data_IF_752367898191
#
_entry.id   IF_752367898191
#
_cell.length_a   1.000
_cell.length_b   1.000
_cell.length_c   1.000
_cell.angle_alpha   90.00
_cell.angle_beta   90.00
_cell.angle_gamma   90.00
#
_symmetry.space_group_name_H-M   'P 1'
#
loop_
_entity.id
_entity.type
_entity.pdbx_description
1 polymer ?
#
# COMPACT_ATOMS: atom_id res chain seq x y z
N UNK A 1 11.21 -32.66 -50.78
CA UNK A 1 10.86 -32.97 -49.67
C UNK A 1 11.11 -31.80 -48.80
N UNK A 2 12.01 -30.90 -49.02
CA UNK A 2 12.94 -29.72 -48.16
C UNK A 2 11.51 -28.44 -48.22
N UNK A 3 10.69 -28.67 -49.49
CA UNK A 3 9.85 -27.40 -49.34
C UNK A 3 8.71 -27.60 -47.96
N UNK A 4 8.43 -28.02 -47.74
CA UNK A 4 7.37 -28.72 -46.94
C UNK A 4 7.39 -28.30 -45.69
N UNK A 5 8.77 -28.68 -45.35
CA UNK A 5 9.88 -28.21 -44.19
C UNK A 5 9.86 -26.79 -44.22
N UNK A 6 10.44 -26.12 -44.85
CA UNK A 6 10.10 -24.57 -44.85
C UNK A 6 8.98 -23.78 -45.09
N UNK A 7 8.05 -24.22 -46.02
CA UNK A 7 7.02 -24.02 -45.62
C UNK A 7 5.93 -24.11 -43.52
N UNK A 8 6.09 -25.35 -43.17
CA UNK A 8 5.51 -25.65 -42.29
C UNK A 8 6.33 -24.67 -40.81
N UNK A 9 8.00 -24.07 -41.18
CA UNK A 9 8.01 -23.42 -40.50
C UNK A 9 8.22 -22.29 -40.40
N UNK A 10 7.80 -21.10 -41.53
CA UNK A 10 6.94 -20.18 -41.75
C UNK A 10 5.89 -19.76 -41.44
N UNK A 11 4.84 -21.22 -41.36
CA UNK A 11 3.41 -20.90 -40.42
C UNK A 11 3.53 -21.20 -39.24
N UNK A 12 4.39 -21.46 -38.64
CA UNK A 12 4.86 -21.87 -37.44
C UNK A 12 5.47 -20.28 -36.81
N UNK A 13 6.33 -19.19 -37.71
CA UNK A 13 6.60 -18.16 -37.33
C UNK A 13 5.53 -17.21 -37.42
N UNK A 14 4.77 -17.30 -38.60
CA UNK A 14 3.52 -16.39 -38.40
C UNK A 14 2.21 -16.71 -37.38
N UNK A 15 2.08 -18.01 -37.22
CA UNK A 15 0.98 -18.44 -36.39
C UNK A 15 1.91 -18.10 -34.91
N UNK A 16 3.30 -17.56 -34.65
CA UNK A 16 3.46 -16.90 -32.85
C UNK A 16 3.76 -15.45 -33.15
N UNK A 17 3.91 -14.89 -34.64
CA UNK A 17 3.70 -13.39 -34.79
C UNK A 17 1.84 -13.22 -34.68
N UNK A 18 1.25 -14.13 -35.66
CA UNK A 18 -0.24 -13.68 -35.50
C UNK A 18 -0.54 -13.76 -34.00
N UNK A 19 -0.41 -14.62 -33.17
CA UNK A 19 -0.78 -14.81 -31.50
C UNK A 19 0.03 -13.71 -31.02
N UNK A 20 1.53 -13.45 -31.24
CA UNK A 20 1.97 -12.22 -30.19
C UNK A 20 1.04 -11.09 -30.88
N UNK A 21 0.33 -10.77 -31.63
CA UNK A 21 -0.09 -9.65 -31.95
C UNK A 21 -1.95 -10.13 -31.94
N UNK A 22 -2.31 -10.97 -31.45
CA UNK A 22 -3.49 -11.04 -30.81
C UNK A 22 -3.34 -10.26 -29.83
N UNK A 23 -4.80 -9.27 -29.41
CA UNK A 23 -4.63 -9.06 -27.85
C UNK A 23 -5.43 -10.33 -27.02
N UNK A 24 -4.23 -10.52 -26.22
CA UNK A 24 -4.48 -10.98 -25.40
C UNK A 24 -5.48 -10.92 -24.13
N UNK A 25 -6.67 -11.56 -24.31
CA UNK A 25 -7.66 -11.41 -23.09
C UNK A 25 -6.68 -11.69 -21.91
N UNK A 26 -6.73 -11.12 -20.84
CA UNK A 26 -6.33 -10.65 -19.84
C UNK A 26 -8.08 -10.90 -19.28
N UNK A 27 -9.60 -11.24 -19.16
CA UNK A 27 -10.26 -11.71 -18.43
C UNK A 27 -10.13 -12.33 -16.82
N UNK A 28 -9.74 -11.13 -15.95
CA UNK A 28 -9.39 -11.82 -14.06
C UNK A 28 -10.93 -12.14 -14.02
N UNK A 29 -11.82 -13.81 -14.06
CA UNK A 29 -12.84 -13.81 -13.58
C UNK A 29 -12.66 -13.30 -11.93
N UNK A 30 -14.07 -12.82 -11.47
CA UNK A 30 -14.05 -12.67 -10.42
C UNK A 30 -13.49 -13.37 -9.25
N UNK A 31 -13.64 -15.02 -9.64
CA UNK A 31 -13.12 -16.04 -8.45
C UNK A 31 -12.10 -16.07 -8.23
N UNK A 32 -11.65 -15.91 -9.79
CA UNK A 32 -9.79 -15.44 -10.08
C UNK A 32 -9.11 -14.89 -9.35
N UNK A 33 -9.54 -13.70 -9.48
CA UNK A 33 -9.63 -12.14 -8.76
C UNK A 33 -9.73 -12.65 -7.24
N UNK A 34 -10.89 -13.08 -6.82
CA UNK A 34 -10.81 -12.90 -5.21
C UNK A 34 -9.50 -13.82 -4.94
N UNK A 35 -9.31 -15.42 -5.55
CA UNK A 35 -8.70 -16.10 -5.00
C UNK A 35 -7.13 -15.58 -4.98
N UNK A 36 -6.72 -15.32 -5.97
CA UNK A 36 -5.23 -14.37 -5.96
C UNK A 36 -5.11 -13.28 -5.02
N UNK A 37 -5.94 -12.41 -4.74
CA UNK A 37 -6.40 -11.30 -3.40
C UNK A 37 -6.07 -11.66 -2.39
N UNK A 38 -6.70 -13.19 -1.82
CA UNK A 38 -6.68 -14.21 -0.55
C UNK A 38 -5.52 -14.67 -0.50
N UNK A 39 -4.77 -14.93 -1.81
CA UNK A 39 -3.55 -15.14 -1.47
C UNK A 39 -2.60 -14.31 -1.18
N UNK A 40 -2.31 -13.67 -1.94
CA UNK A 40 -1.50 -12.07 -1.55
C UNK A 40 -1.92 -11.61 0.13
N UNK A 41 -2.65 -11.61 0.36
CA UNK A 41 -3.24 -11.37 2.03
C UNK A 41 -2.44 -12.48 2.70
N UNK A 42 -2.63 -13.39 2.13
CA UNK A 42 -2.48 -14.99 3.58
C UNK A 42 -0.93 -14.85 3.05
N UNK A 43 -0.05 -14.82 2.13
CA UNK A 43 1.57 -14.87 1.40
C UNK A 43 1.97 -13.71 2.26
N UNK A 44 1.27 -12.58 2.94
CA UNK A 44 1.33 -11.34 3.38
C UNK A 44 1.52 -11.61 4.78
N UNK A 45 0.26 -12.22 5.48
CA UNK A 45 -0.06 -12.63 6.83
C UNK A 45 1.17 -13.39 7.40
N UNK A 46 1.52 -14.59 6.74
CA UNK A 46 2.57 -14.85 6.86
C UNK A 46 4.07 -15.11 6.90
N UNK A 47 4.09 -13.82 6.24
CA UNK A 47 5.98 -13.27 5.99
C UNK A 47 5.77 -12.64 7.38
N UNK A 48 4.38 -11.70 7.76
CA UNK A 48 4.79 -11.48 8.79
C UNK A 48 4.80 -12.27 10.39
N UNK A 49 4.32 -13.06 10.23
CA UNK A 49 3.96 -13.94 11.04
C UNK A 49 5.60 -14.67 11.44
N UNK A 50 6.12 -15.12 10.74
CA UNK A 50 7.56 -15.81 10.68
C UNK A 50 8.95 -15.01 11.05
N UNK A 51 8.41 -13.58 9.91
CA UNK A 51 9.18 -12.09 10.27
C UNK A 51 9.50 -12.21 12.03
N UNK A 52 8.79 -12.04 11.90
CA UNK A 52 7.86 -11.44 13.98
C UNK A 52 7.52 -12.38 14.79
N UNK A 53 8.11 -13.60 14.87
CA UNK A 53 7.45 -15.06 15.54
C UNK A 53 7.40 -14.48 16.68
N UNK A 54 8.74 -14.28 17.03
CA UNK A 54 9.35 -14.20 19.01
C UNK A 54 8.61 -13.48 19.37
N UNK A 55 7.72 -13.22 20.81
CA UNK A 55 7.28 -12.25 20.77
C UNK A 55 7.75 -11.73 22.22
N UNK A 56 8.24 -12.50 23.05
CA UNK A 56 9.88 -11.73 23.67
C UNK A 56 10.70 -10.67 23.68
N UNK A 57 11.09 -10.82 22.14
CA UNK A 57 11.57 -9.46 21.24
C UNK A 57 10.79 -8.35 20.92
N UNK A 58 9.75 -8.80 20.17
CA UNK A 58 8.90 -8.12 19.69
C UNK A 58 8.00 -7.48 21.64
N UNK A 59 8.11 -7.91 22.29
CA UNK A 59 7.26 -7.27 23.68
C UNK A 59 8.29 -6.08 24.05
N UNK A 60 9.54 -5.95 23.41
CA UNK A 60 10.65 -4.86 23.91
C UNK A 60 9.74 -3.54 22.82
N UNK A 61 9.02 -3.77 21.81
CA UNK A 61 8.74 -2.96 20.92
C UNK A 61 7.74 -1.78 21.76
N UNK A 62 7.98 -0.46 21.86
CA UNK A 62 7.13 0.53 22.86
C UNK A 62 7.11 2.07 21.90
N UNK A 63 5.70 2.87 22.06
CA UNK A 63 5.27 3.74 21.07
C UNK A 63 6.47 4.81 21.49
N UNK A 64 6.92 4.73 22.18
CA UNK A 64 8.89 6.07 22.40
C UNK A 64 9.92 5.17 21.52
N UNK A 65 9.89 4.20 21.42
CA UNK A 65 10.91 3.69 20.60
C UNK A 65 10.34 3.88 18.93
N UNK A 66 9.44 3.74 18.70
CA UNK A 66 8.81 4.00 17.61
C UNK A 66 9.40 5.38 17.41
N UNK A 67 8.23 6.29 17.75
CA UNK A 67 8.61 8.05 17.65
C UNK A 67 9.63 8.24 17.95
N UNK A 68 10.69 7.44 18.85
CA UNK A 68 12.44 7.98 18.07
C UNK A 68 13.42 7.89 16.93
N UNK A 69 12.53 6.70 16.44
CA UNK A 69 12.78 6.43 14.89
C UNK A 69 11.51 7.55 14.05
N UNK A 70 11.62 8.15 14.25
CA UNK A 70 10.50 8.92 13.39
C UNK A 70 9.11 8.64 12.76
N UNK A 71 8.91 7.85 13.39
CA UNK A 71 7.37 7.34 13.28
C UNK A 71 6.14 8.59 14.00
N UNK A 72 5.38 9.21 13.09
CA UNK A 72 4.28 9.96 14.13
C UNK A 72 3.27 9.29 13.97
N UNK A 73 3.03 8.30 13.44
CA UNK A 73 1.66 7.40 13.39
C UNK A 73 1.71 6.23 13.87
N UNK A 74 1.74 6.50 14.84
CA UNK A 74 1.89 5.19 16.02
C UNK A 74 0.83 5.21 17.15
N UNK A 75 0.30 4.08 17.19
CA UNK A 75 -1.04 3.42 17.84
C UNK A 75 -0.61 3.93 19.37
N UNK A 76 -1.62 4.93 20.11
CA UNK A 76 -1.12 4.77 21.37
C UNK A 76 -0.41 3.62 22.61
N UNK A 77 0.03 3.91 23.45
CA UNK A 77 0.92 2.96 23.88
C UNK A 77 0.01 1.39 24.75
N UNK A 78 -1.30 2.00 25.24
CA UNK A 78 -2.25 1.21 25.58
C UNK A 78 -2.63 0.25 24.57
N UNK A 79 -2.30 0.31 23.25
CA UNK A 79 -2.82 -0.93 22.39
C UNK A 79 -1.24 -1.73 22.09
N UNK A 80 -0.12 -1.30 22.13
CA UNK A 80 1.24 -1.80 21.90
C UNK A 80 1.11 -2.63 23.09
N UNK A 81 0.96 -2.40 24.49
CA UNK A 81 1.12 -2.92 25.69
C UNK A 81 0.10 -4.35 25.44
N UNK A 82 -0.68 -4.39 24.97
CA UNK A 82 -1.66 -5.76 24.92
C UNK A 82 -0.98 -7.46 24.95
N UNK A 83 -0.27 -6.98 23.44
CA UNK A 83 0.00 -8.47 22.87
C UNK A 83 1.67 -8.48 21.74
N UNK A 84 2.07 -9.39 21.75
CA UNK A 84 2.69 -9.75 20.70
C UNK A 84 1.78 -9.58 19.28
N UNK A 85 0.56 -10.32 19.86
CA UNK A 85 -0.36 -10.11 18.39
C UNK A 85 -0.82 -8.76 17.95
N UNK A 86 -1.03 -7.59 18.48
CA UNK A 86 -1.28 -6.25 18.60
C UNK A 86 -0.25 -5.73 17.42
N UNK A 87 1.11 -6.20 18.21
CA UNK A 87 2.09 -5.74 17.85
C UNK A 87 2.74 -6.01 16.64
N UNK A 88 2.26 -7.42 16.14
CA UNK A 88 2.41 -7.67 14.86
C UNK A 88 1.13 -7.32 13.67
N UNK A 89 0.09 -6.85 14.44
CA UNK A 89 -0.97 -6.23 13.68
C UNK A 89 -0.53 -4.74 13.11
N UNK A 90 -0.07 -4.61 13.67
CA UNK A 90 0.93 -2.78 13.47
C UNK A 90 1.79 -3.05 12.36
N UNK A 91 2.81 -3.76 12.64
CA UNK A 91 3.53 -4.21 11.88
C UNK A 91 2.92 -4.70 10.40
N UNK A 92 2.09 -5.28 10.59
CA UNK A 92 1.15 -5.74 9.35
C UNK A 92 0.40 -4.74 8.59
N UNK A 93 0.17 -3.69 9.30
CA UNK A 93 -0.79 -2.52 8.74
C UNK A 93 0.22 -1.75 8.90
N UNK A 94 1.00 -1.50 8.60
CA UNK A 94 2.21 0.02 8.16
C UNK A 94 2.68 -0.69 7.17
N UNK A 95 3.18 -1.62 6.66
CA UNK A 95 3.57 -2.12 5.73
C UNK A 95 2.62 -2.32 4.50
N UNK A 96 1.21 -3.17 4.97
CA UNK A 96 0.44 -3.15 3.94
C UNK A 96 -0.21 -1.55 3.87
N UNK A 97 -0.34 -0.28 4.61
CA UNK A 97 -0.12 0.74 3.93
C UNK A 97 0.40 1.23 3.06
N UNK A 98 1.58 0.76 2.93
CA UNK A 98 3.03 1.34 2.28
C UNK A 98 2.80 0.74 0.67
N UNK A 99 1.97 -0.74 0.81
CA UNK A 99 2.19 -1.47 -0.16
C UNK A 99 0.83 -0.88 -0.72
N UNK A 100 -0.31 -0.19 -0.02
CA UNK A 100 -1.35 0.39 -0.69
C UNK A 100 -0.99 1.45 -1.34
N UNK A 101 -0.74 2.52 -1.12
CA UNK A 101 0.13 4.02 -1.05
C UNK A 101 0.69 3.75 -2.56
N UNK A 102 1.73 2.83 -2.44
CA UNK A 102 2.96 2.62 -3.48
C UNK A 102 2.29 1.96 -4.76
N UNK A 103 1.68 0.88 -4.54
CA UNK A 103 1.21 0.00 -5.33
C UNK A 103 -0.32 -0.23 -6.04
N UNK A 104 -0.96 -0.29 -4.61
CA UNK A 104 -2.77 -0.82 -5.22
C UNK A 104 -3.59 0.54 -5.31
N UNK A 105 -3.28 2.22 -5.13
CA UNK A 105 -4.22 3.06 -5.19
C UNK A 105 -3.32 3.46 -6.41
N UNK A 106 -2.62 3.77 -6.84
CA UNK A 106 -2.17 4.17 -8.00
C UNK A 106 -2.96 3.75 -9.47
N UNK A 107 -3.19 4.64 -10.33
CA UNK A 107 -4.03 4.11 -11.68
C UNK A 107 -3.28 3.03 -12.28
N UNK A 108 -2.33 2.70 -12.72
CA UNK A 108 -1.10 2.71 -13.32
C UNK A 108 0.20 2.20 -12.53
N UNK A 109 0.42 1.04 -12.41
CA UNK A 109 1.70 0.93 -11.19
C UNK A 109 2.91 0.88 -11.98
N UNK A 110 3.09 0.80 -13.22
CA UNK A 110 4.59 0.74 -13.90
C UNK A 110 4.61 2.29 -14.11
N UNK A 111 3.76 2.82 -13.81
CA UNK A 111 3.88 4.90 -14.05
C UNK A 111 4.39 5.38 -13.10
N UNK A 112 5.72 6.07 -13.04
CA UNK A 112 6.02 6.50 -11.83
C UNK A 112 5.24 8.22 -11.74
N UNK A 113 4.70 8.88 -12.83
CA UNK A 113 4.01 10.55 -12.76
C UNK A 113 2.91 9.93 -12.25
N UNK A 114 2.45 10.67 -11.46
CA UNK A 114 0.78 10.45 -10.99
C UNK A 114 0.25 11.32 -11.85
N UNK A 115 0.62 12.37 -12.66
CA UNK A 115 -0.19 13.18 -13.42
C UNK A 115 -0.33 12.12 -14.86
N UNK A 116 0.96 11.77 -15.66
CA UNK A 116 0.88 10.78 -16.38
C UNK A 116 -0.10 9.68 -15.95
N UNK A 117 -0.17 9.26 -15.03
CA UNK A 117 -0.77 7.94 -14.57
C UNK A 117 -2.89 8.15 -14.43
N UNK A 118 -2.92 9.59 -14.31
CA UNK A 118 -4.06 10.22 -14.56
C UNK A 118 -5.02 10.27 -15.44
N UNK A 119 -3.89 10.69 -16.59
CA UNK A 119 -4.11 11.14 -18.04
C UNK A 119 -4.39 9.69 -18.42
N UNK A 120 -3.48 8.51 -18.73
CA UNK A 120 -4.31 7.39 -18.93
C UNK A 120 -5.52 6.99 -18.77
N UNK A 121 -5.33 7.21 -17.46
CA UNK A 121 -7.13 6.70 -16.98
C UNK A 121 -8.07 7.22 -17.39
N UNK A 122 -8.14 8.66 -17.59
CA UNK A 122 -8.96 9.23 -18.24
C UNK A 122 -9.26 9.18 -19.52
N UNK A 123 -7.99 8.67 -20.31
CA UNK A 123 -8.47 8.23 -22.04
C UNK A 123 -8.92 6.67 -21.93
N UNK A 124 -8.62 6.15 -20.77
CA UNK A 124 -9.22 4.58 -20.41
C UNK A 124 -10.61 4.61 -20.64
N UNK A 125 -11.14 5.67 -19.87
CA UNK A 125 -12.25 6.03 -19.37
C UNK A 125 -13.00 6.37 -20.61
N UNK A 126 -12.79 7.27 -21.71
CA UNK A 126 -13.44 7.53 -22.12
C UNK A 126 -13.52 6.99 -23.44
N UNK A 127 -12.40 6.14 -23.51
CA UNK A 127 -12.43 4.77 -24.58
C UNK A 127 -13.50 3.64 -23.66
N UNK A 128 -13.84 3.79 -23.00
CA UNK A 128 -15.21 2.59 -22.42
C UNK A 128 -16.58 2.97 -23.15
N UNK A 129 -16.50 4.50 -22.31
CA UNK A 129 -17.86 5.24 -22.75
C UNK A 129 -18.28 5.56 -24.18
N UNK A 130 -17.24 5.41 -24.85
CA UNK A 130 -17.89 5.46 -26.62
C UNK A 130 -18.06 3.75 -26.88
N UNK A 131 -18.12 2.98 -25.88
CA UNK A 131 -19.09 1.67 -26.70
C UNK A 131 -18.13 0.44 -27.50
N UNK A 132 -16.96 1.23 -27.85
CA UNK A 132 -15.78 1.02 -28.98
C UNK A 132 -14.82 -0.17 -28.14
N UNK A 133 -15.83 -1.82 -27.92
CA UNK A 133 -14.54 -2.72 -27.03
C UNK A 133 -13.30 -2.82 -27.73
N UNK A 134 -13.57 -2.81 -29.09
CA UNK A 134 -11.97 -3.35 -29.68
C UNK A 134 -11.07 -2.47 -29.76
N UNK A 135 -11.19 -1.17 -29.59
CA UNK A 135 -10.79 0.33 -29.80
C UNK A 135 -9.96 0.14 -28.16
N UNK A 136 -10.96 -0.40 -27.14
CA UNK A 136 -10.38 -0.02 -26.16
C UNK A 136 -9.62 -1.39 -25.61
N UNK A 137 -9.87 -2.60 -25.97
CA UNK A 137 -9.02 -3.33 -25.98
C UNK A 137 -7.56 -3.32 -26.34
N UNK A 138 -7.91 -3.16 -27.66
CA UNK A 138 -6.38 -2.58 -28.50
C UNK A 138 -5.87 -1.75 -27.36
N UNK A 139 -6.40 -0.37 -26.97
CA UNK A 139 -5.62 0.74 -26.39
C UNK A 139 -4.97 0.21 -24.79
N UNK A 140 -5.95 -0.83 -24.23
CA UNK A 140 -5.37 -1.78 -22.72
C UNK A 140 -4.26 -2.12 -22.83
N UNK A 141 -4.26 -2.91 -23.89
CA UNK A 141 -3.02 -3.70 -24.64
C UNK A 141 -1.67 -3.25 -25.02
N UNK A 142 -1.97 -2.15 -25.73
CA UNK A 142 -0.96 -1.49 -26.34
C UNK A 142 -0.64 -0.87 -25.10
N UNK A 143 -1.03 -0.19 -24.43
CA UNK A 143 -0.50 0.79 -23.54
C UNK A 143 0.21 -0.18 -22.00
N UNK A 144 -0.44 -1.34 -21.71
CA UNK A 144 0.31 -2.61 -20.97
C UNK A 144 1.37 -2.80 -21.36
N UNK A 145 1.59 -3.41 -22.44
CA UNK A 145 3.26 -3.40 -23.35
C UNK A 145 3.99 -2.29 -23.40
N UNK A 146 3.60 -0.87 -23.80
CA UNK A 146 4.41 0.26 -23.49
C UNK A 146 5.07 -0.21 -22.15
N UNK A 147 3.98 -0.32 -21.39
CA UNK A 147 4.36 0.53 -19.51
C UNK A 147 5.10 -0.27 -19.11
N UNK A 148 5.31 -1.68 -19.17
CA UNK A 148 5.88 -2.93 -19.32
C UNK A 148 7.24 -2.62 -19.87
N UNK A 149 7.73 -2.55 -20.71
CA UNK A 149 9.17 -2.15 -21.22
C UNK A 149 9.59 -0.52 -20.60
N UNK A 150 8.92 0.25 -20.27
CA UNK A 150 9.37 1.61 -19.64
C UNK A 150 9.46 1.01 -18.09
N UNK A 151 8.84 -0.14 -17.48
CA UNK A 151 9.13 -0.48 -16.36
C UNK A 151 10.64 -1.02 -15.77
N UNK A 152 10.82 -0.99 -16.55
CA UNK A 152 12.77 -1.53 -16.06
C UNK A 152 13.48 -0.37 -16.06
N UNK A 153 13.17 0.94 -16.23
CA UNK A 153 13.61 2.20 -15.51
C UNK A 153 14.20 1.91 -14.13
N UNK A 154 13.71 1.37 -13.55
CA UNK A 154 14.33 1.31 -12.23
C UNK A 154 13.90 1.58 -10.89
N UNK A 155 12.30 2.40 -11.42
CA UNK A 155 11.34 3.11 -10.57
C UNK A 155 10.69 2.13 -9.37
N UNK A 156 10.37 1.09 -9.94
CA UNK A 156 9.68 0.02 -9.19
C UNK A 156 10.86 -1.00 -8.02
N UNK A 157 11.98 -1.11 -8.65
CA UNK A 157 12.99 -1.42 -8.04
C UNK A 157 13.68 -0.80 -6.74
N UNK A 158 13.45 1.32 -7.14
CA UNK A 158 13.87 1.79 -5.98
C UNK A 158 12.32 2.01 -5.12
N UNK A 159 11.12 1.58 -5.13
CA UNK A 159 10.15 2.14 -4.16
C UNK A 159 10.33 0.26 -3.10
N UNK A 160 10.60 -1.07 -3.92
CA UNK A 160 11.04 -2.16 -3.14
C UNK A 160 11.90 -1.43 -2.29
N UNK A 161 13.31 -1.05 -2.63
CA UNK A 161 14.60 -0.71 -1.70
C UNK A 161 13.73 0.23 -0.90
N UNK A 162 13.11 0.98 -1.12
CA UNK A 162 12.58 2.27 0.10
C UNK A 162 11.68 1.41 1.42
N UNK A 163 11.19 0.07 0.60
CA UNK A 163 10.40 -0.22 1.47
C UNK A 163 10.75 -1.13 2.57
N UNK A 164 11.94 -1.74 1.64
CA UNK A 164 12.74 -2.68 2.60
C UNK A 164 13.68 -2.05 3.56
N UNK A 165 14.36 -0.85 3.24
CA UNK A 165 14.85 -0.08 3.80
C UNK A 165 13.72 0.63 5.54
N UNK A 166 12.59 0.54 4.85
CA UNK A 166 11.69 1.74 5.90
C UNK A 166 11.54 0.41 6.99
N UNK A 167 11.46 -0.84 6.42
CA UNK A 167 10.81 -2.02 7.67
C UNK A 167 12.19 -2.25 8.23
N UNK A 168 13.55 -2.15 7.63
CA UNK A 168 14.32 -2.82 8.63
C UNK A 168 15.20 -1.40 9.75
N UNK A 169 14.80 -0.43 9.41
CA UNK A 169 14.80 0.83 9.66
C UNK A 169 13.87 0.82 10.90
N UNK A 170 12.91 0.94 10.84
CA UNK A 170 11.88 0.81 12.48
C UNK A 170 11.57 -0.40 12.92
N UNK A 171 11.80 -1.97 11.98
CA UNK A 171 11.40 -3.17 12.58
C UNK A 171 12.48 -3.85 12.45
N UNK A 172 13.74 -3.74 12.19
CA UNK A 172 14.14 -4.96 12.17
C UNK A 172 15.08 -5.50 13.25
N UNK A 173 15.24 -4.73 14.24
CA UNK A 173 15.77 -5.10 15.18
C UNK A 173 14.62 -6.14 16.04
N UNK A 174 13.49 -6.44 15.28
CA UNK A 174 12.29 -7.10 16.37
C UNK A 174 12.09 -8.40 14.88
N UNK A 175 13.29 -8.71 14.35
CA UNK A 175 13.02 -9.87 13.44
C UNK A 175 13.29 -11.43 14.19
N UNK A 176 12.75 -12.58 14.12
CA UNK A 176 13.31 -13.87 14.14
C UNK A 176 14.69 -13.89 14.24
N UNK A 177 15.12 -14.12 15.28
CA UNK A 177 16.46 -14.52 15.33
C UNK A 177 16.98 -15.92 14.30
N UNK A 178 15.94 -16.65 14.24
CA UNK A 178 15.92 -17.79 13.36
C UNK A 178 16.10 -17.21 11.47
N UNK A 179 15.94 -16.74 11.30
CA UNK A 179 15.51 -16.08 10.23
C UNK A 179 16.67 -15.18 9.66
N UNK A 180 17.58 -15.23 8.85
CA UNK A 180 18.83 -13.90 8.16
C UNK A 180 17.56 -13.04 7.56
N UNK A 181 18.11 -11.83 7.96
CA UNK A 181 17.75 -10.44 7.16
C UNK A 181 17.48 -10.62 5.18
N UNK A 182 18.70 -11.50 4.62
CA UNK A 182 18.44 -11.55 3.49
C UNK A 182 17.12 -12.77 3.14
N UNK A 183 16.75 -13.53 4.21
CA UNK A 183 15.41 -14.21 3.59
C UNK A 183 14.22 -13.64 4.33
N UNK A 184 14.33 -12.55 5.09
CA UNK A 184 13.10 -11.71 5.50
C UNK A 184 13.06 -10.49 3.94
N UNK A 185 14.07 -10.20 3.70
CA UNK A 185 13.92 -9.32 2.22
C UNK A 185 13.59 -9.63 1.36
N UNK A 186 14.16 -11.17 0.66
CA UNK A 186 13.54 -11.91 -0.24
C UNK A 186 12.37 -12.12 -0.26
N UNK A 187 11.64 -12.74 0.49
CA UNK A 187 10.35 -12.98 0.93
C UNK A 187 9.41 -11.82 0.77
N UNK A 188 9.60 -10.51 1.44
CA UNK A 188 8.98 -9.62 1.40
C UNK A 188 8.94 -8.94 -0.13
N UNK A 189 10.12 -9.14 -0.63
CA UNK A 189 10.54 -8.66 -1.98
C UNK A 189 9.45 -9.63 -2.94
N UNK A 190 8.97 -10.93 -2.95
CA UNK A 190 8.14 -11.44 -3.48
C UNK A 190 7.15 -11.56 -3.56
N UNK A 191 6.82 -10.42 -2.04
CA UNK A 191 5.18 -10.18 -1.75
C UNK A 191 4.88 -8.74 -2.29
N UNK A 192 5.84 -7.88 -2.16
CA UNK A 192 5.81 -6.54 -3.44
C UNK A 192 5.59 -6.78 -4.79
N UNK A 193 6.33 -7.89 -5.44
CA UNK A 193 6.36 -8.30 -6.97
C UNK A 193 4.81 -8.97 -7.39
N UNK A 194 4.76 -9.66 -6.12
CA UNK A 194 3.42 -10.34 -6.85
C UNK A 194 1.96 -9.29 -6.61
N UNK A 195 2.13 -8.60 -5.98
CA UNK A 195 0.99 -7.45 -5.44
C UNK A 195 1.26 -6.71 -6.85
N UNK A 196 2.54 -5.94 -7.38
CA UNK A 196 2.71 -5.94 -8.68
C UNK A 196 1.98 -5.99 -9.88
N UNK A 197 2.46 -7.52 -9.87
CA UNK A 197 1.84 -8.02 -10.90
C UNK A 197 0.75 -8.54 -10.97
N UNK A 198 0.31 -8.95 -9.56
CA UNK A 198 -1.58 -8.74 -9.61
C UNK A 198 -2.25 -7.25 -10.00
N UNK A 199 -1.86 -5.92 -9.57
CA UNK A 199 -1.76 -4.71 -9.95
C UNK A 199 -1.97 -4.71 -11.28
N UNK A 200 -1.26 -4.75 -12.48
CA UNK A 200 -0.54 -4.58 -13.77
C UNK A 200 -1.98 -5.47 -13.99
N UNK A 201 -2.57 -6.46 -13.82
CA UNK A 201 -3.20 -7.88 -14.28
C UNK A 201 -4.89 -6.63 -14.07
N UNK A 202 -5.25 -6.27 -13.06
CA UNK A 202 -6.16 -5.50 -12.99
C UNK A 202 -6.28 -3.98 -13.93
N UNK A 203 -5.44 -3.57 -14.05
CA UNK A 203 -5.27 -2.76 -15.22
C UNK A 203 -5.51 -2.91 -16.93
N UNK A 204 -5.60 -4.29 -16.82
CA UNK A 204 -5.77 -5.09 -18.55
C UNK A 204 -7.24 -5.00 -18.46
N UNK A 205 -7.20 -5.59 -17.60
CA UNK A 205 -9.03 -6.27 -16.78
C UNK A 205 -10.14 -5.26 -17.58
N UNK A 206 -11.22 -5.91 -18.43
CA UNK A 206 -12.33 -5.06 -18.74
C UNK A 206 -13.17 -3.91 -17.25
N UNK A 207 -13.06 -4.80 -16.42
CA UNK A 207 -13.36 -4.39 -14.88
C UNK A 207 -12.82 -3.15 -14.16
N UNK A 208 -13.70 -2.09 -13.97
CA UNK A 208 -12.97 -1.01 -12.96
C UNK A 208 -13.28 -1.38 -11.64
N UNK A 209 -12.09 -2.20 -11.29
CA UNK A 209 -11.46 -2.79 -9.63
C UNK A 209 -11.08 -1.67 -9.25
N UNK A 210 -11.33 -1.56 -8.02
CA UNK A 210 -11.26 -0.45 -6.69
C UNK A 210 -10.85 -0.78 -5.54
N UNK A 211 -9.43 -0.95 -5.21
CA UNK A 211 -9.07 -0.85 -3.89
C UNK A 211 -9.05 -0.05 -2.70
N UNK A 212 -9.55 -0.54 -1.66
CA UNK A 212 -9.41 0.81 -0.83
C UNK A 212 -8.81 0.19 0.65
N UNK A 213 -8.36 1.06 1.54
CA UNK A 213 -7.58 1.42 2.79
C UNK A 213 -8.13 2.30 3.69
N UNK A 214 -8.58 2.03 4.75
CA UNK A 214 -9.33 2.86 5.93
C UNK A 214 -8.44 3.30 6.72
N UNK A 215 -8.44 4.35 6.57
CA UNK A 215 -7.39 5.44 7.83
C UNK A 215 -8.01 4.74 9.30
N UNK A 216 -6.93 5.50 9.90
CA UNK A 216 -7.19 5.06 11.94
C UNK A 216 -8.80 6.13 11.84
N UNK A 217 -9.45 5.64 12.83
CA UNK A 217 -10.56 6.37 13.19
C UNK A 217 -12.21 6.10 12.17
N UNK A 218 -12.06 5.69 11.12
CA UNK A 218 -12.65 5.28 10.12
C UNK A 218 -13.90 4.43 10.97
N UNK A 219 -15.26 5.11 10.64
CA UNK A 219 -16.14 4.30 11.24
C UNK A 219 -16.13 2.43 10.61
N UNK A 220 -16.06 1.58 11.41
CA UNK A 220 -16.63 0.28 11.29
C UNK A 220 -17.84 0.41 10.42
N UNK A 221 -17.85 -0.40 9.11
CA UNK A 221 -18.54 -0.91 8.32
C UNK A 221 -19.11 -2.85 7.92
N UNK A 222 -19.78 -3.54 8.50
CA UNK A 222 -19.65 -4.93 8.13
C UNK A 222 -19.77 -5.00 6.70
N UNK A 223 -20.37 -4.07 5.63
CA UNK A 223 -20.47 -4.03 4.75
C UNK A 223 -19.33 -4.34 4.19
N UNK A 224 -18.75 -3.62 4.46
CA UNK A 224 -17.33 -3.13 3.41
C UNK A 224 -16.12 -3.65 4.08
N UNK A 225 -16.18 -3.99 5.56
CA UNK A 225 -14.76 -4.34 6.23
C UNK A 225 -15.39 -6.09 6.90
N UNK A 226 -14.30 -6.96 7.27
CA UNK A 226 -14.05 -7.38 8.21
C UNK A 226 -13.23 -7.82 9.54
N UNK A 227 -13.70 -7.18 10.45
CA UNK A 227 -12.87 -7.35 11.82
C UNK A 227 -12.10 -8.59 12.31
N UNK A 228 -10.47 -8.24 12.46
CA UNK A 228 -10.12 -9.80 12.92
C UNK A 228 -10.32 -9.63 14.33
N UNK A 229 -10.45 -8.27 15.24
CA UNK A 229 -10.84 -8.57 16.68
C UNK A 229 -11.69 -8.78 17.02
N UNK A 230 -12.84 -8.88 16.27
CA UNK A 230 -13.99 -9.59 17.14
C UNK A 230 -15.42 -8.77 18.09
N UNK A 231 -14.68 -7.08 17.89
CA UNK A 231 -15.52 -6.05 18.60
C UNK A 231 -15.85 -5.43 16.96
N UNK A 232 -16.99 -5.90 16.69
CA UNK A 232 -17.95 -5.39 15.73
C UNK A 232 -18.93 -4.79 16.06
N UNK A 233 -19.08 -3.64 17.16
CA UNK A 233 -20.25 -3.26 18.09
C UNK A 233 -20.77 -2.14 17.19
N UNK A 234 -21.79 -1.77 17.31
CA UNK A 234 -22.36 -0.60 16.82
C UNK A 234 -21.11 0.75 17.24
N UNK A 235 -20.93 1.50 16.64
CA UNK A 235 -20.10 2.65 16.88
C UNK A 235 -18.47 2.61 16.50
N UNK A 236 -18.16 1.10 16.48
CA UNK A 236 -17.10 0.04 16.37
C UNK A 236 -15.37 1.51 15.35
N UNK A 237 -14.53 1.43 15.66
CA UNK A 237 -13.95 1.92 14.78
C UNK A 237 -12.94 1.73 14.24
N UNK A 238 -12.19 2.18 13.00
CA UNK A 238 -11.26 0.85 12.97
C UNK A 238 -9.60 1.58 13.25
N UNK A 239 -9.12 1.11 14.03
CA UNK A 239 -7.69 1.32 14.40
C UNK A 239 -6.64 1.13 13.63
N UNK A 240 -6.81 -0.62 12.73
CA UNK A 240 -5.68 -0.83 11.90
C UNK A 240 -6.62 -1.14 10.72
N UNK A 241 -5.60 -0.63 9.75
CA UNK A 241 -6.17 -1.56 7.73
C UNK A 241 -4.89 -2.98 8.11
N UNK A 242 -5.00 -3.85 7.75
CA UNK A 242 -4.75 -5.00 7.95
C UNK A 242 -4.13 -5.83 6.35
N UNK A 243 -5.39 -5.69 5.65
CA UNK A 243 -4.97 -5.29 4.00
C UNK A 243 -5.94 -4.86 3.34
N UNK A 244 -5.97 -4.18 2.49
CA UNK A 244 -7.42 -3.50 1.60
C UNK A 244 -8.29 -4.33 1.04
N UNK A 245 -9.65 -3.54 1.06
CA UNK A 245 -10.79 -4.63 0.00
C UNK A 245 -9.86 -4.13 -1.24
N UNK A 246 -11.19 -5.39 -2.18
CA UNK A 246 -11.28 -4.84 -3.20
C UNK A 246 -12.73 -4.99 -3.68
N UNK A 247 -12.78 -4.20 -4.34
CA UNK A 247 -14.31 -4.45 -5.31
C UNK A 247 -14.09 -4.26 -6.89
N UNK A 248 -15.64 -4.19 -7.28
CA UNK A 248 -15.65 -4.27 -8.65
C UNK A 248 -16.85 -3.19 -9.20
N UNK A 249 -16.71 -2.28 -10.13
CA UNK A 249 -17.79 -1.48 -10.87
C UNK A 249 -18.57 -2.25 -11.83
N UNK A 250 -19.72 -2.45 -10.94
CA UNK A 250 -20.61 -3.11 -12.43
C UNK A 250 -21.17 -2.76 -13.41
N UNK A 251 -21.86 -2.82 -14.52
CA UNK A 251 -22.40 -1.66 -15.44
C UNK A 251 -23.35 -1.11 -15.18
N UNK A 252 -24.27 -1.38 -14.19
CA UNK A 252 -25.31 0.09 -13.48
C UNK A 252 -24.54 0.66 -12.08
N UNK A 253 -23.57 0.65 -12.23
CA UNK A 253 -22.82 1.65 -11.30
C UNK A 253 -23.03 1.47 -9.73
N UNK A 254 -23.46 -0.14 -9.52
CA UNK A 254 -23.44 -1.12 -8.45
C UNK A 254 -21.95 -1.58 -8.20
N UNK A 255 -21.55 -1.25 -6.81
CA UNK A 255 -20.28 -1.95 -6.43
C UNK A 255 -20.53 -3.30 -5.64
N UNK A 256 -19.48 -3.68 -6.15
CA UNK A 256 -19.69 -4.86 -6.17
C UNK A 256 -18.43 -5.46 -4.94
N UNK A 257 -18.37 -6.23 -3.74
CA UNK A 257 -17.51 -6.23 -2.58
C UNK A 257 -16.59 -7.80 -3.57
N UNK A 258 -15.98 -7.90 -4.01
CA UNK A 258 -15.12 -9.44 -3.93
C UNK A 258 -14.46 -9.60 -2.46
N UNK A 259 -13.93 -8.78 -2.27
CA UNK A 259 -13.35 -9.35 -0.74
C UNK A 259 -13.34 -7.92 0.21
N UNK A 260 -13.80 -8.54 1.62
CA UNK A 260 -13.52 -7.05 2.35
C UNK A 260 -12.66 -6.30 2.68
N UNK A 261 -12.32 -5.79 3.35
CA UNK A 261 -11.26 -5.02 3.88
C UNK A 261 -10.73 -5.25 5.38
N UNK A 262 -9.60 -6.02 5.66
CA UNK A 262 -9.13 -7.05 6.88
C UNK A 262 -8.46 -5.97 7.68
N UNK A 263 -9.54 -5.59 8.97
CA UNK A 263 -9.61 -4.47 9.99
C UNK A 263 -9.09 -4.68 11.50
N UNK A 264 -8.34 -4.17 12.28
CA UNK A 264 -8.72 -4.08 13.65
C UNK A 264 -9.67 -3.12 14.03
N UNK A 265 -10.68 -3.43 14.89
CA UNK A 265 -11.19 -2.16 14.98
C UNK A 265 -11.09 -2.04 17.02
N UNK A 266 -11.70 -1.29 17.45
CA UNK A 266 -11.80 -0.92 19.01
C UNK A 266 -12.87 -0.20 19.02
N UNK A 267 -13.48 0.03 19.96
CA UNK A 267 -15.09 0.98 20.60
C UNK A 267 -14.90 2.02 20.53
N UNK A 268 -15.75 3.23 20.05
CA UNK A 268 -15.39 4.59 19.92
C UNK A 268 -15.15 5.17 21.04
N UNK A 269 -15.28 4.95 22.32
CA UNK A 269 -14.82 5.58 23.57
C UNK A 269 -13.00 5.41 24.03
N UNK A 270 -12.34 5.36 23.39
CA UNK A 270 -11.04 5.27 23.24
C UNK A 270 -10.30 5.76 22.55
N UNK A 271 -10.89 6.35 21.58
CA UNK A 271 -10.28 7.95 20.77
C UNK A 271 -10.82 8.93 20.93
N UNK A 272 -12.01 9.21 21.91
CA UNK A 272 -12.18 10.77 21.87
C UNK A 272 -11.45 11.27 22.72
N UNK A 273 -10.21 10.50 23.91
CA UNK A 273 -9.42 11.15 24.98
C UNK A 273 -8.06 11.09 24.09
N UNK A 274 -8.22 10.59 22.49
CA UNK A 274 -6.35 10.66 22.30
C UNK A 274 -6.85 11.58 21.18
N UNK A 275 -8.01 11.95 20.62
CA UNK A 275 -7.94 12.99 19.41
C UNK A 275 -7.82 14.48 20.10
N UNK A 276 -8.00 14.68 21.83
CA UNK A 276 -7.55 15.93 22.17
C UNK A 276 -6.67 15.85 22.60
N UNK A 277 -5.50 14.95 22.99
CA UNK A 277 -4.29 14.91 22.84
C UNK A 277 -3.31 15.29 21.97
N UNK A 278 -3.79 15.08 20.45
CA UNK A 278 -2.99 15.19 19.35
C UNK A 278 -3.05 16.81 19.03
N UNK A 279 -4.28 17.36 19.46
CA UNK A 279 -4.81 18.47 19.35
C UNK A 279 -4.12 19.64 20.67
N UNK A 280 -3.82 19.20 21.89
CA UNK A 280 -2.51 19.76 22.77
C UNK A 280 -1.21 19.86 22.25
N UNK A 281 -0.81 18.77 21.84
CA UNK A 281 0.64 18.71 21.10
C UNK A 281 0.96 19.42 20.00
N UNK A 282 -0.21 20.29 19.68
CA UNK A 282 0.23 20.80 18.51
C UNK A 282 0.16 22.13 18.77
N UNK A 283 -0.43 22.74 19.80
CA UNK A 283 -0.54 23.68 20.36
C UNK A 283 0.54 24.02 21.64
N UNK A 284 1.52 22.96 22.13
CA UNK A 284 2.21 23.12 22.96
C UNK A 284 3.92 23.18 22.06
N UNK A 285 3.45 22.92 20.81
CA UNK A 285 4.85 23.58 19.65
C UNK A 285 4.56 24.51 19.17
N UNK A 286 3.68 25.16 18.85
CA UNK A 286 3.68 26.37 18.10
C UNK A 286 3.73 27.50 19.36
N UNK A 287 3.70 27.43 20.88
CA UNK A 287 3.86 28.40 21.93
C UNK A 287 5.42 27.57 22.25
N UNK A 288 5.72 26.63 22.36
CA UNK A 288 7.69 26.67 22.20
C UNK A 288 8.15 27.52 20.88
N UNK A 289 7.44 27.41 20.19
CA UNK A 289 8.28 28.68 18.85
C UNK A 289 8.14 30.04 18.91
N UNK A 290 6.90 30.62 19.16
CA UNK A 290 6.86 31.92 19.58
C UNK A 290 7.89 32.45 21.06
N UNK A 291 8.27 31.33 21.83
CA UNK A 291 8.81 31.59 23.16
C UNK A 291 10.36 31.52 22.94
N UNK A 292 10.77 31.34 21.82
CA UNK A 292 11.90 30.65 21.16
C UNK A 292 12.57 32.61 20.48
N UNK A 293 11.86 33.19 20.00
CA UNK A 293 11.80 33.98 18.66
C UNK A 293 12.02 35.29 18.96
N UNK A 294 11.24 35.57 20.76
CA UNK A 294 11.02 36.99 22.03
C UNK A 294 12.66 37.34 22.40
N UNK A 295 13.77 36.35 22.45
CA UNK A 295 14.95 36.34 23.20
C UNK A 295 16.01 36.39 22.61
N UNK A 296 15.85 37.32 21.28
CA UNK A 296 17.28 37.79 20.25
C UNK A 296 17.01 38.81 20.23
N UNK A 297 16.50 40.02 20.68
CA UNK A 297 16.72 41.39 20.54
C UNK A 297 16.53 42.02 21.72
N UNK A 298 18.27 42.30 22.35
CA UNK A 298 18.23 43.29 22.86
C UNK A 298 19.95 43.18 24.10
N UNK A 299 20.83 43.67 23.16
CA UNK A 299 22.31 43.65 23.75
C UNK A 299 23.01 44.10 22.29
N UNK A 300 22.30 46.10 22.07
CA UNK A 300 23.84 47.08 21.33
C UNK A 300 23.36 48.08 21.25
N UNK A 301 23.94 49.02 22.10
CA UNK A 301 24.35 50.35 21.70
C UNK A 301 24.50 50.88 23.21
N UNK A 302 25.66 51.30 23.86
CA UNK A 302 26.02 52.77 23.52
C UNK A 302 27.73 53.22 24.33
N UNK A 303 28.91 52.90 23.18
CA UNK A 303 29.85 54.33 23.67
C UNK A 303 29.63 55.48 24.21
N UNK A 304 29.90 55.99 24.73
CA UNK A 304 30.86 57.45 24.97
C UNK A 304 31.01 57.60 26.14
N UNK A 305 32.58 57.59 26.69
CA UNK A 305 33.29 58.76 26.83
C UNK A 305 33.18 59.60 28.20
N UNK A 306 34.57 59.34 28.84
CA UNK A 306 35.18 60.97 29.47
C UNK A 306 35.39 61.49 30.94
N UNK A 307 36.55 60.82 31.49
CA UNK A 307 37.35 61.75 32.81
C UNK A 307 37.05 61.54 33.84
N UNK A 308 38.35 60.62 34.44
CA UNK A 308 39.40 61.37 35.24
C UNK A 308 41.07 60.88 34.98
#
# INVERSE_FOLDING_TARGET
>A
METTSQNQQAILELSQKLNALQPQRYVLYDEQCTAEWRGLRQKFENWVSKSFENAAILNTMSSDLLISKGLYKVPPEKYLETSAHTRRAYIQSYISHFIFDEILSVWFVQVPDVQVSQALHTMAQHMKSKGDWQLWEQWSSSTSTALECFSNSGFLPGKLDNLLHTVDFHFGEFYNNNMSRKLVHDKLSEVFWDCVGFKAKLERGESDYQLECSDRGKLYSEENMNSTSLETREGAVVQLSLWPSISKTSLNAERLILEHEAVWTSAQGATQQDAEADLRGKDSLSQKEQQLDVDMEDDDTETEGWIL
#
